data_IF_481607658421
#
_entry.id   IF_481607658421
#
_cell.length_a   1.000
_cell.length_b   1.000
_cell.length_c   1.000
_cell.angle_alpha   90.00
_cell.angle_beta   90.00
_cell.angle_gamma   90.00
#
_symmetry.space_group_name_H-M   'P 1'
#
loop_
_entity.id
_entity.type
_entity.pdbx_description
1 polymer ?
#
# COMPACT_ATOMS: atom_id res chain seq x y z
N UNK A 1 5.87 11.93 0.77
CA UNK A 1 5.65 11.15 0.11
C UNK A 1 6.85 11.54 -1.30
N UNK A 2 6.76 12.15 -2.31
CA UNK A 2 7.38 12.95 -3.09
C UNK A 2 8.81 12.40 -2.93
N UNK A 3 9.72 13.35 -1.74
CA UNK A 3 11.09 12.72 -1.50
C UNK A 3 11.28 11.32 -0.97
N UNK A 4 10.07 10.88 -0.21
CA UNK A 4 11.02 9.39 0.20
C UNK A 4 10.71 8.67 -1.25
N UNK A 5 10.09 8.74 -2.48
CA UNK A 5 9.76 8.20 -3.37
C UNK A 5 11.34 8.28 -4.38
N UNK A 6 12.02 9.56 -4.40
CA UNK A 6 12.97 10.15 -5.07
C UNK A 6 14.63 9.61 -4.29
N UNK A 7 13.97 9.16 -3.40
CA UNK A 7 15.07 9.01 -2.27
C UNK A 7 15.07 7.40 -2.17
N UNK A 8 14.50 6.63 -2.29
CA UNK A 8 14.50 5.08 -1.76
C UNK A 8 13.78 4.47 -3.32
N UNK A 9 13.58 5.25 -4.11
CA UNK A 9 12.66 4.51 -5.39
C UNK A 9 11.48 3.66 -5.15
N UNK A 10 10.88 3.70 -4.47
CA UNK A 10 9.98 3.23 -4.14
C UNK A 10 8.34 4.10 -3.90
N UNK A 11 7.32 3.50 -5.19
CA UNK A 11 6.01 4.33 -5.16
C UNK A 11 4.98 3.85 -4.49
N UNK A 12 5.05 3.17 -2.93
CA UNK A 12 4.46 2.67 -2.37
C UNK A 12 4.90 2.45 -1.05
N UNK A 13 4.47 3.14 0.08
CA UNK A 13 4.51 2.60 1.21
C UNK A 13 3.22 2.48 2.32
N UNK A 14 3.78 1.53 3.50
CA UNK A 14 2.60 0.84 4.32
C UNK A 14 2.55 1.91 5.44
N UNK A 15 1.08 2.32 6.02
CA UNK A 15 0.50 3.14 7.39
C UNK A 15 0.59 2.26 8.02
N UNK A 16 1.15 2.70 9.17
CA UNK A 16 1.42 2.14 10.34
C UNK A 16 1.10 3.11 11.66
N UNK A 17 0.50 2.60 12.72
CA UNK A 17 0.05 3.45 13.57
C UNK A 17 1.49 3.44 14.12
N UNK A 18 1.50 4.22 15.72
CA UNK A 18 2.91 4.50 16.90
C UNK A 18 2.91 2.87 16.80
N UNK A 19 2.44 2.21 17.32
CA UNK A 19 2.15 0.53 18.24
C UNK A 19 2.66 0.18 17.04
N UNK A 20 3.06 0.41 15.84
CA UNK A 20 3.60 -0.32 14.31
C UNK A 20 2.33 -1.18 13.97
N UNK A 21 0.72 -1.23 13.96
CA UNK A 21 0.13 -1.77 13.18
C UNK A 21 -0.20 -1.21 12.06
N UNK A 22 -0.17 -2.30 11.04
CA UNK A 22 -0.72 -1.61 9.87
C UNK A 22 -2.18 -1.65 9.68
N UNK A 23 -1.98 0.00 9.04
CA UNK A 23 -4.03 0.25 8.58
C UNK A 23 -4.01 0.45 7.55
N UNK A 24 -2.61 0.60 6.49
CA UNK A 24 -2.98 1.02 5.06
C UNK A 24 -1.69 1.03 4.11
N UNK A 25 -2.05 1.10 2.57
CA UNK A 25 -0.66 1.69 2.12
C UNK A 25 -1.14 2.42 1.07
N UNK A 26 -0.38 3.57 1.12
CA UNK A 26 -0.45 4.57 0.06
C UNK A 26 0.68 4.56 -0.75
N UNK A 27 0.23 4.92 -2.18
CA UNK A 27 1.24 4.52 -3.51
C UNK A 27 1.36 6.13 -4.27
N UNK A 28 1.92 6.22 -4.84
CA UNK A 28 1.91 7.42 -6.04
C UNK A 28 0.63 7.49 -6.95
N UNK A 29 -0.21 6.13 -7.04
CA UNK A 29 -1.34 6.74 -7.66
C UNK A 29 -2.13 7.13 -7.15
N UNK A 30 -2.34 7.04 -5.23
CA UNK A 30 -3.43 7.24 -4.31
C UNK A 30 -3.23 9.33 -4.19
N UNK A 31 -1.67 9.63 -4.51
CA UNK A 31 -1.52 11.32 -4.50
C UNK A 31 -1.21 12.12 -5.52
N UNK A 32 -1.35 11.47 -6.46
CA UNK A 32 -1.08 12.07 -8.17
C UNK A 32 -1.85 13.49 -8.17
N UNK A 33 -2.59 13.27 -7.97
CA UNK A 33 -3.94 14.30 -7.31
C UNK A 33 -4.70 14.67 -6.61
N UNK A 34 -3.44 14.89 -5.38
CA UNK A 34 -3.66 15.68 -3.93
C UNK A 34 -3.87 17.07 -4.15
N UNK A 35 -4.59 17.78 -4.28
CA UNK A 35 -4.59 19.36 -3.86
C UNK A 35 -4.50 19.87 -2.80
N UNK A 36 -4.57 19.38 -1.31
CA UNK A 36 -4.33 19.47 0.10
C UNK A 36 -3.44 19.02 0.85
N UNK A 37 -1.91 18.85 0.69
CA UNK A 37 -1.01 18.55 1.25
C UNK A 37 -1.03 18.57 2.90
N UNK A 38 -1.66 19.44 3.29
CA UNK A 38 -2.05 19.05 4.80
C UNK A 38 -2.98 18.23 5.78
N UNK A 39 -4.10 17.59 4.32
CA UNK A 39 -4.94 16.43 5.41
C UNK A 39 -3.68 15.01 5.59
N UNK A 40 -4.31 14.79 6.92
CA UNK A 40 -2.99 13.51 7.21
C UNK A 40 -3.51 11.86 5.99
N UNK A 41 -2.31 11.44 5.82
CA UNK A 41 -2.11 10.11 4.87
C UNK A 41 -3.31 9.35 4.92
N UNK A 42 -3.81 9.07 6.33
CA UNK A 42 -5.17 8.15 6.21
C UNK A 42 -6.15 8.67 5.18
N UNK A 43 -6.16 10.03 4.62
CA UNK A 43 -7.13 10.43 3.93
C UNK A 43 -7.33 10.31 2.42
N UNK A 44 -6.10 9.86 2.14
CA UNK A 44 -5.91 8.95 0.76
C UNK A 44 -5.20 7.90 0.77
N UNK A 45 -4.87 7.14 1.72
CA UNK A 45 -4.61 5.68 1.84
C UNK A 45 -5.41 4.89 0.97
N UNK A 46 -5.14 3.72 0.36
CA UNK A 46 -6.35 2.67 0.68
C UNK A 46 -6.17 1.74 2.03
N UNK A 47 -6.83 1.79 3.00
CA UNK A 47 -6.97 0.97 4.35
C UNK A 47 -6.93 -0.63 4.11
N UNK A 48 -6.81 -0.74 5.29
CA UNK A 48 -6.31 -2.39 5.48
C UNK A 48 -7.60 -3.08 5.13
N UNK A 49 -8.75 -2.91 5.46
CA UNK A 49 -9.62 -3.80 5.55
C UNK A 49 -10.11 -3.71 3.64
N UNK A 50 -9.45 -3.17 2.95
CA UNK A 50 -9.23 -3.11 1.13
C UNK A 50 -8.11 -3.76 0.70
N UNK A 51 -7.33 -3.94 1.54
CA UNK A 51 -6.13 -4.91 1.21
C UNK A 51 -6.72 -6.23 0.73
N UNK A 52 -5.91 -6.82 -0.15
CA UNK A 52 -6.03 -7.97 -0.41
C UNK A 52 -4.23 -8.67 0.00
N UNK A 53 -4.13 -9.31 1.37
CA UNK A 53 -2.88 -9.73 2.11
C UNK A 53 -3.00 -11.35 1.20
N UNK A 54 -1.39 -11.15 1.42
CA UNK A 54 -0.83 -12.71 1.31
C UNK A 54 -0.23 -12.93 2.52
N UNK A 55 -0.27 -14.81 3.10
CA UNK A 55 0.73 -15.29 4.08
C UNK A 55 1.86 -14.87 3.91
N UNK A 56 3.00 -14.83 5.09
CA UNK A 56 4.34 -14.73 4.80
C UNK A 56 4.56 -16.67 4.17
N UNK A 57 5.46 -16.85 3.73
CA UNK A 57 5.36 -18.19 3.08
C UNK A 57 4.73 -19.03 2.28
N UNK A 58 3.37 -18.33 1.62
CA UNK A 58 2.40 -18.57 1.02
C UNK A 58 2.72 -18.39 -0.34
N UNK A 59 2.90 -19.75 -1.62
CA UNK A 59 2.85 -20.63 -2.66
C UNK A 59 3.07 -19.03 -3.46
N UNK A 60 3.95 -19.03 -4.31
CA UNK A 60 3.37 -17.90 -5.36
C UNK A 60 2.60 -17.79 -6.27
N UNK A 61 2.00 -19.10 -6.71
CA UNK A 61 0.96 -19.56 -7.68
C UNK A 61 -0.34 -18.92 -6.98
N UNK A 62 -0.41 -18.85 -5.55
CA UNK A 62 -1.56 -18.43 -4.59
C UNK A 62 -1.44 -17.19 -4.57
N UNK A 63 -0.37 -16.76 -4.77
CA UNK A 63 -0.25 -15.35 -4.63
C UNK A 63 -0.42 -14.66 -5.95
N UNK A 64 -0.05 -14.99 -6.97
CA UNK A 64 -0.03 -14.81 -8.64
C UNK A 64 -1.83 -15.14 -8.29
N UNK A 65 -2.82 -15.81 -8.31
CA UNK A 65 -4.23 -15.89 -8.33
C UNK A 65 -4.86 -14.67 -7.69
N UNK A 66 -4.31 -14.51 -6.77
CA UNK A 66 -5.03 -13.44 -5.77
C UNK A 66 -4.72 -12.45 -6.76
N UNK A 67 -3.81 -12.08 -6.94
CA UNK A 67 -3.23 -10.57 -7.90
C UNK A 67 -4.51 -10.54 -8.74
N UNK A 68 -4.09 -11.62 -9.71
CA UNK A 68 -4.97 -11.55 -11.20
C UNK A 68 -6.66 -11.31 -10.84
N UNK A 69 -7.40 -12.04 -9.66
CA UNK A 69 -8.56 -12.54 -9.44
C UNK A 69 -8.70 -10.45 -9.18
N UNK A 70 -8.05 -10.00 -8.65
CA UNK A 70 -8.45 -8.69 -7.39
C UNK A 70 -7.72 -8.00 -8.68
N UNK A 71 -6.97 -7.75 -10.10
CA UNK A 71 -6.55 -6.83 -10.43
C UNK A 71 -5.24 -6.00 -10.04
N UNK A 72 -5.05 -6.38 -9.04
CA UNK A 72 -3.57 -6.07 -7.80
C UNK A 72 -2.34 -6.00 -8.84
N UNK A 73 -1.62 -4.67 -9.00
CA UNK A 73 0.26 -4.13 -9.10
C UNK A 73 0.85 -4.71 -8.34
N UNK A 74 0.37 -4.91 -6.78
CA UNK A 74 1.13 -5.27 -5.60
C UNK A 74 0.10 -6.22 -4.62
N UNK A 75 0.83 -7.00 -3.80
CA UNK A 75 0.14 -7.52 -2.69
C UNK A 75 1.10 -7.14 -1.49
N UNK A 76 0.66 -7.38 -0.11
CA UNK A 76 1.38 -7.26 0.83
C UNK A 76 1.60 -8.16 2.11
N UNK A 77 2.67 -8.42 2.05
CA UNK A 77 2.82 -9.73 3.03
C UNK A 77 2.88 -9.78 4.32
N UNK A 78 1.99 -10.11 5.23
CA UNK A 78 2.32 -9.98 6.87
C UNK A 78 1.12 -11.31 7.43
#
# INVERSE_FOLDING_TARGET
>A
MKELTERNGFAGYPVVTEENELVGIITGRDVRFVTDLNQPVSVYMTPKERLVTVREGEAREVVLAKMHENALKKALVG
#
